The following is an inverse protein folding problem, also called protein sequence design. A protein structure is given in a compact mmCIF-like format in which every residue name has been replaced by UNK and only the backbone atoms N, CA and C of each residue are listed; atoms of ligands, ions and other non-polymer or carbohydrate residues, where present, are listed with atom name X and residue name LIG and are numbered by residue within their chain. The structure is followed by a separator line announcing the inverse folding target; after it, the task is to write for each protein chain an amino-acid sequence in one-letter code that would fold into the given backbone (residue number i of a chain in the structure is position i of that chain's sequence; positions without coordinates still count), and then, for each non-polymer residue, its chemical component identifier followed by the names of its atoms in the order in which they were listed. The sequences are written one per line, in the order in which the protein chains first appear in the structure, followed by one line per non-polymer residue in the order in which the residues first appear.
data_IF_792018814041
#
_entry.id   IF_792018814041
#
_cell.length_a   1.000
_cell.length_b   1.000
_cell.length_c   1.000
_cell.angle_alpha   90.00
_cell.angle_beta   90.00
_cell.angle_gamma   90.00
#
_symmetry.space_group_name_H-M   'P 1'
#
loop_
_entity.id
_entity.type
_entity.pdbx_description
1 polymer ?
#
# COMPACT_ATOMS: atom_id res chain seq x y z
N UNK A 1 2.57 -5.10 -23.49
CA UNK A 1 3.37 -5.04 -22.12
C UNK A 1 3.11 -4.02 -21.20
N UNK A 2 3.26 -4.35 -20.08
CA UNK A 2 2.51 -3.69 -18.84
C UNK A 2 3.97 -1.94 -18.39
N UNK A 3 3.47 -1.05 -18.17
CA UNK A 3 4.20 -0.11 -18.08
C UNK A 3 5.04 -0.17 -16.67
N UNK A 4 6.05 -0.98 -16.81
CA UNK A 4 7.27 -1.22 -15.83
C UNK A 4 7.56 0.21 -15.40
N UNK A 5 7.69 -0.14 -13.90
CA UNK A 5 8.34 1.21 -13.38
C UNK A 5 10.01 1.36 -12.53
N UNK A 6 10.73 1.43 -13.83
CA UNK A 6 12.14 0.94 -13.34
C UNK A 6 13.07 1.79 -12.45
N UNK A 7 13.13 3.05 -12.74
CA UNK A 7 13.78 4.08 -11.72
C UNK A 7 12.41 4.77 -11.29
N UNK A 8 12.50 4.65 -9.75
CA UNK A 8 11.95 5.29 -8.35
C UNK A 8 12.37 5.35 -7.40
N UNK A 9 11.77 6.61 -6.88
CA UNK A 9 12.18 6.85 -5.00
C UNK A 9 12.08 5.28 -4.48
N UNK A 10 12.91 5.26 -3.62
CA UNK A 10 13.35 3.99 -2.70
C UNK A 10 12.15 4.35 -1.47
N UNK A 11 11.98 5.12 -1.03
CA UNK A 11 10.43 4.93 -0.24
C UNK A 11 9.30 5.13 -0.93
N UNK A 12 8.97 6.42 -2.12
CA UNK A 12 7.36 6.65 -2.20
C UNK A 12 6.95 6.22 -3.56
N UNK A 13 8.03 5.63 -4.07
CA UNK A 13 8.18 4.90 -5.80
C UNK A 13 7.66 5.86 -6.77
N UNK A 14 7.86 7.16 -6.30
CA UNK A 14 7.77 8.15 -7.19
C UNK A 14 9.08 8.11 -8.43
N UNK A 15 8.51 8.15 -9.90
CA UNK A 15 9.72 8.36 -10.85
C UNK A 15 10.23 9.24 -10.82
N UNK A 16 11.41 8.36 -11.20
CA UNK A 16 13.01 9.95 -11.07
C UNK A 16 13.93 9.10 -12.41
N UNK A 17 14.61 10.39 -12.46
CA UNK A 17 15.52 10.48 -13.09
C UNK A 17 16.45 8.85 -13.35
N UNK A 18 16.89 8.83 -12.00
CA UNK A 18 17.90 7.91 -11.93
C UNK A 18 16.95 6.81 -10.94
N UNK A 19 17.41 6.05 -10.80
CA UNK A 19 17.34 5.05 -9.69
C UNK A 19 17.77 4.80 -8.48
N UNK A 20 17.33 4.13 -7.25
CA UNK A 20 18.10 4.11 -6.02
C UNK A 20 18.25 5.26 -5.12
N UNK A 21 17.31 6.63 -5.50
CA UNK A 21 17.72 7.83 -5.03
C UNK A 21 16.16 7.71 -4.49
N UNK A 22 16.29 8.72 -3.22
CA UNK A 22 15.18 9.29 -2.60
C UNK A 22 15.12 10.32 -3.40
N UNK A 23 13.55 10.54 -3.54
CA UNK A 23 12.76 12.35 -4.26
C UNK A 23 13.26 13.37 -2.94
N UNK A 24 13.12 14.70 -3.47
CA UNK A 24 13.46 15.96 -2.75
C UNK A 24 12.11 15.96 -1.24
N UNK A 25 10.68 15.28 -1.98
CA UNK A 25 9.96 15.38 -1.18
C UNK A 25 10.34 14.10 0.33
N UNK A 26 10.25 13.37 0.19
CA UNK A 26 11.00 12.31 1.17
C UNK A 26 12.36 12.61 1.81
N UNK A 27 13.28 13.50 1.15
CA UNK A 27 14.24 13.58 1.85
C UNK A 27 13.84 14.68 3.22
N UNK A 28 12.99 15.90 2.30
CA UNK A 28 12.66 16.87 3.29
C UNK A 28 11.64 16.65 4.20
N UNK A 29 10.60 15.31 4.20
CA UNK A 29 9.37 14.65 4.93
C UNK A 29 9.58 13.67 4.61
N UNK A 30 10.50 12.58 5.60
CA UNK A 30 10.15 11.20 5.38
C UNK A 30 8.98 10.48 5.68
N UNK A 31 8.23 9.88 5.06
CA UNK A 31 6.55 9.12 4.97
C UNK A 31 7.10 8.88 6.41
N UNK A 32 5.69 8.23 7.43
CA UNK A 32 5.78 7.27 7.81
C UNK A 32 5.93 5.35 7.61
N UNK A 33 6.02 4.94 6.15
CA UNK A 33 6.77 4.26 5.67
C UNK A 33 7.80 4.29 5.17
N UNK A 34 8.85 3.03 5.58
CA UNK A 34 9.98 2.53 4.89
C UNK A 34 10.12 3.04 3.81
N UNK A 35 9.04 2.26 2.87
CA UNK A 35 9.12 1.88 1.31
C UNK A 35 8.00 1.95 0.94
N UNK A 36 7.66 2.40 -0.22
CA UNK A 36 6.54 1.82 -1.37
C UNK A 36 7.09 0.89 -2.41
N UNK A 37 6.51 -0.16 -2.92
CA UNK A 37 7.02 -0.82 -4.07
C UNK A 37 5.35 -0.86 -5.25
N UNK A 38 5.88 -0.23 -6.01
CA UNK A 38 4.99 0.19 -7.31
C UNK A 38 5.76 -0.15 -8.50
N UNK A 39 5.49 -1.28 -8.45
CA UNK A 39 6.10 -2.03 -10.02
C UNK A 39 5.79 -1.50 -11.47
N UNK A 40 4.63 -0.84 -11.15
CA UNK A 40 4.15 -0.07 -12.66
C UNK A 40 3.61 1.20 -12.42
N UNK A 41 3.47 1.79 -13.59
CA UNK A 41 3.01 3.52 -13.52
C UNK A 41 1.44 3.05 -14.20
N UNK A 42 0.76 4.15 -12.68
CA UNK A 42 -0.46 3.97 -13.72
C UNK A 42 -1.04 4.93 -14.79
N UNK A 43 -0.73 3.92 -15.97
CA UNK A 43 -1.00 4.47 -17.77
C UNK A 43 -1.62 3.46 -18.09
N UNK A 44 -1.87 3.41 -19.09
CA UNK A 44 -1.88 2.43 -19.83
C UNK A 44 -0.95 1.62 -20.86
N UNK A 45 -2.28 0.08 -20.32
CA UNK A 45 -3.02 -0.38 -20.47
C UNK A 45 -3.62 -1.24 -18.77
N UNK A 46 -2.66 -0.46 -18.21
CA UNK A 46 -2.41 -0.85 -16.92
C UNK A 46 -4.00 -0.10 -16.05
N UNK A 47 -3.93 1.30 -15.82
CA UNK A 47 -5.57 2.13 -15.75
C UNK A 47 -6.25 1.28 -16.32
N UNK A 48 -6.62 0.92 -17.42
CA UNK A 48 -7.51 0.19 -17.79
C UNK A 48 -8.28 -1.35 -17.23
N UNK A 49 -6.37 -2.19 -17.39
CA UNK A 49 -7.10 -3.35 -16.45
C UNK A 49 -7.66 -3.41 -14.88
N UNK A 50 -6.91 -2.05 -14.10
CA UNK A 50 -7.25 -2.09 -12.86
C UNK A 50 -9.02 -1.08 -12.99
N UNK A 51 -9.41 -0.57 -13.79
CA UNK A 51 -10.46 -0.03 -13.71
C UNK A 51 -11.52 -0.79 -14.28
N UNK A 52 -11.37 -1.85 -15.11
CA UNK A 52 -12.02 -2.63 -14.96
C UNK A 52 -12.41 -3.97 -13.93
N UNK A 53 -10.96 -4.07 -13.34
CA UNK A 53 -11.15 -4.66 -12.05
C UNK A 53 -12.26 -4.30 -11.10
N UNK A 54 -11.72 -3.01 -10.90
CA UNK A 54 -12.56 -2.78 -9.47
C UNK A 54 -14.19 -2.05 -9.97
N UNK A 55 -14.22 -1.81 -11.17
CA UNK A 55 -15.79 -1.54 -11.26
C UNK A 55 -16.71 -2.83 -12.58
N UNK A 56 -15.89 -3.67 -12.56
CA UNK A 56 -16.47 -4.60 -13.89
C UNK A 56 -16.44 -5.78 -13.07
N UNK A 57 -15.90 -6.23 -12.19
CA UNK A 57 -15.29 -7.24 -10.81
C UNK A 57 -14.55 -8.70 -11.80
N UNK A 58 -13.89 -7.86 -12.74
CA UNK A 58 -12.89 -8.97 -13.97
C UNK A 58 -11.97 -9.58 -13.04
N UNK A 59 -12.49 -10.68 -12.26
CA UNK A 59 -11.77 -11.45 -11.27
C UNK A 59 -10.33 -11.84 -12.39
N UNK A 60 -10.50 -12.20 -13.30
CA UNK A 60 -9.30 -12.61 -14.18
C UNK A 60 -7.86 -11.71 -14.19
N UNK A 61 -8.63 -10.63 -14.36
CA UNK A 61 -7.42 -9.59 -14.33
C UNK A 61 -6.63 -9.53 -12.66
N UNK A 62 -7.63 -9.32 -11.71
CA UNK A 62 -7.40 -8.98 -10.50
C UNK A 62 -6.21 -9.89 -9.97
N UNK A 63 -6.46 -11.64 -10.14
CA UNK A 63 -5.51 -12.66 -10.72
C UNK A 63 -4.22 -12.03 -11.16
N UNK A 64 -4.30 -12.31 -12.45
CA UNK A 64 -3.55 -11.76 -13.19
C UNK A 64 -2.35 -10.66 -12.42
N UNK A 65 -2.89 -9.93 -12.09
CA UNK A 65 -2.00 -8.37 -11.04
C UNK A 65 -1.47 -9.15 -9.89
N UNK A 66 -2.01 -9.77 -9.35
CA UNK A 66 -1.55 -10.31 -8.42
C UNK A 66 -0.37 -11.17 -8.30
N UNK A 67 -0.49 -11.84 -9.37
CA UNK A 67 0.57 -13.04 -9.68
C UNK A 67 1.64 -12.63 -9.94
N UNK A 68 1.46 -11.39 -11.36
CA UNK A 68 2.48 -10.56 -11.58
C UNK A 68 3.69 -9.83 -10.30
N UNK A 69 2.65 -9.06 -9.21
CA UNK A 69 3.20 -8.49 -8.81
C UNK A 69 3.57 -9.22 -7.39
N UNK A 70 2.90 -10.65 -7.31
CA UNK A 70 3.83 -11.70 -6.54
C UNK A 70 5.09 -12.29 -6.82
N UNK A 71 5.23 -12.20 -8.26
CA UNK A 71 6.53 -12.71 -9.01
C UNK A 71 7.87 -11.83 -8.75
N UNK A 72 7.42 -10.02 -8.76
CA UNK A 72 7.98 -9.05 -8.62
C UNK A 72 8.51 -9.16 -7.29
N UNK A 73 7.71 -9.33 -6.25
CA UNK A 73 7.89 -9.51 -4.55
C UNK A 73 8.71 -10.76 -4.40
N UNK A 74 8.82 -11.93 -5.02
CA UNK A 74 9.97 -12.74 -5.07
C UNK A 74 11.54 -12.50 -5.42
N UNK A 75 11.20 -11.64 -6.38
CA UNK A 75 12.41 -11.30 -6.76
C UNK A 75 13.27 -10.44 -5.95
N UNK A 76 11.95 -9.22 -5.57
CA UNK A 76 13.06 -8.45 -3.95
C UNK A 76 13.17 -8.83 -3.06
N UNK A 77 12.61 -10.32 -2.61
CA UNK A 77 12.42 -10.63 -1.48
C UNK A 77 14.17 -11.85 -1.62
N UNK A 78 14.17 -12.29 -2.73
CA UNK A 78 15.34 -13.08 -2.78
C UNK A 78 16.84 -11.69 -3.02
N UNK A 79 16.60 -10.33 -3.24
CA UNK A 79 17.34 -9.37 -3.30
C UNK A 79 17.52 -8.98 -1.84
N UNK A 80 17.00 -9.31 -0.58
CA UNK A 80 17.20 -8.73 0.34
C UNK A 80 16.11 -7.95 1.15
N UNK A 81 14.94 -7.47 0.24
CA UNK A 81 13.43 -7.09 0.75
C UNK A 81 13.20 -7.66 2.02
N UNK A 82 13.01 -7.53 3.42
CA UNK A 82 12.09 -7.88 4.76
C UNK A 82 10.66 -8.15 4.27
N UNK A 83 10.38 -9.60 4.17
CA UNK A 83 9.27 -10.42 4.37
C UNK A 83 8.52 -9.45 5.64
N UNK A 84 6.96 -9.46 5.36
CA UNK A 84 6.82 -8.92 6.42
C UNK A 84 5.83 -10.03 7.31
N UNK A 85 5.30 -10.03 8.05
CA UNK A 85 4.95 -11.16 9.27
C UNK A 85 3.29 -11.10 8.49
N UNK A 86 2.84 -10.14 8.66
CA UNK A 86 0.97 -10.13 7.45
C UNK A 86 0.90 -8.78 6.57
N UNK A 87 -0.09 -9.24 5.47
CA UNK A 87 -0.21 -8.22 4.72
C UNK A 87 -1.84 -7.65 5.08
N UNK A 88 -1.67 -6.25 4.91
CA UNK A 88 -2.93 -5.46 5.81
C UNK A 88 -3.56 -5.05 4.34
N UNK A 89 -4.49 -5.47 3.56
CA UNK A 89 -6.10 -4.85 2.40
C UNK A 89 -6.22 -3.51 3.20
N UNK A 90 -5.91 -2.09 2.64
CA UNK A 90 -6.53 -1.06 2.84
C UNK A 90 -7.80 -1.15 2.82
N UNK A 91 -8.71 -0.64 3.57
CA UNK A 91 -10.08 -0.66 3.87
C UNK A 91 -10.93 0.38 3.17
N UNK A 92 -12.17 -0.83 2.55
CA UNK A 92 -12.73 0.60 1.21
C UNK A 92 -13.54 1.32 2.52
N UNK A 93 -14.20 2.31 2.20
CA UNK A 93 -15.39 2.62 2.73
C UNK A 93 -16.82 2.04 2.53
N UNK A 94 -17.57 1.89 3.66
CA UNK A 94 -18.50 1.07 3.41
C UNK A 94 -19.53 1.48 2.25
N UNK A 95 -19.96 2.57 2.34
CA UNK A 95 -20.49 2.93 0.44
C UNK A 95 -20.11 2.32 -0.20
N UNK A 96 -18.91 2.06 -0.03
CA UNK A 96 -18.11 1.98 -1.76
C UNK A 96 -18.02 0.15 -1.83
N UNK A 97 -17.56 -0.29 -0.91
CA UNK A 97 -17.73 -1.73 -0.27
C UNK A 97 -19.03 -1.97 -1.06
N UNK A 98 -20.13 -1.87 -0.22
CA UNK A 98 -21.57 -2.15 -0.98
C UNK A 98 -22.02 -2.32 -1.77
N UNK A 99 -21.53 -0.87 -2.74
CA UNK A 99 -21.74 -0.51 -3.96
C UNK A 99 -21.02 -1.70 -5.39
N UNK A 100 -19.75 -1.51 -4.57
CA UNK A 100 -18.82 -2.83 -5.90
C UNK A 100 -18.94 -4.30 -5.10
N UNK A 101 -19.27 -4.63 -3.97
CA UNK A 101 -19.84 -6.21 -4.13
C UNK A 101 -18.42 -6.88 -3.15
N UNK A 102 -17.05 -6.46 -3.53
CA UNK A 102 -15.98 -6.86 -2.70
C UNK A 102 -14.64 -5.12 -2.40
N UNK A 103 -13.78 -5.34 -2.06
CA UNK A 103 -12.72 -4.62 -1.37
C UNK A 103 -11.33 -5.43 -2.69
N UNK A 104 -11.09 -4.61 -3.88
CA UNK A 104 -10.26 -4.87 -4.31
C UNK A 104 -8.66 -5.21 -3.77
N UNK A 105 -8.19 -4.44 -2.78
CA UNK A 105 -7.13 -4.34 -1.79
C UNK A 105 -7.20 -6.14 -1.36
N UNK A 106 -8.09 -6.14 -0.91
CA UNK A 106 -8.39 -7.26 -0.01
C UNK A 106 -8.28 -8.70 -0.84
N UNK A 107 -8.54 -8.72 -2.05
CA UNK A 107 -8.42 -9.82 -3.24
C UNK A 107 -6.98 -9.85 -3.32
N UNK A 108 -6.06 -8.52 -3.41
CA UNK A 108 -4.69 -8.89 -4.01
C UNK A 108 -4.08 -9.26 -2.33
N UNK A 109 -4.30 -8.81 -1.79
CA UNK A 109 -3.89 -8.87 -0.34
C UNK A 109 -3.64 -10.75 -0.19
N UNK A 110 -4.95 -11.31 -0.29
CA UNK A 110 -5.10 -12.59 -0.52
C UNK A 110 -3.93 -13.37 -1.20
N UNK A 111 -4.29 -13.13 -2.39
CA UNK A 111 -3.88 -13.54 -3.66
C UNK A 111 -2.14 -13.65 -2.98
N UNK A 112 -1.84 -12.36 -3.12
CA UNK A 112 -0.07 -12.31 -2.90
C UNK A 112 0.49 -12.81 -1.24
N UNK A 113 -0.93 -13.34 -0.39
CA UNK A 113 -0.83 -14.23 0.53
C UNK A 113 -0.76 -15.47 0.01
N UNK A 114 -1.40 -16.13 -0.71
CA UNK A 114 -1.35 -17.55 -1.06
C UNK A 114 0.23 -17.35 -2.26
N UNK A 115 0.22 -16.51 -2.98
CA UNK A 115 1.65 -16.91 -3.87
C UNK A 115 3.10 -16.68 -2.86
N UNK A 116 3.00 -15.78 -1.77
CA UNK A 116 4.24 -16.25 -1.71
C UNK A 116 4.33 -16.70 -0.07
N UNK A 117 3.22 -17.38 0.38
CA UNK A 117 3.51 -17.63 1.34
C UNK A 117 3.31 -16.95 2.86
N UNK A 118 2.55 -16.23 2.86
CA UNK A 118 2.53 -14.80 3.60
C UNK A 118 0.71 -14.90 4.53
N UNK A 119 0.93 -14.31 5.25
CA UNK A 119 -0.83 -14.00 6.11
C UNK A 119 -1.26 -12.72 5.95
N UNK A 120 -2.78 -12.96 5.18
CA UNK A 120 -3.59 -11.63 4.77
C UNK A 120 -4.25 -11.38 6.33
N UNK A 121 -4.28 -10.19 6.93
CA UNK A 121 -5.67 -9.86 7.94
C UNK A 121 -5.97 -8.12 7.22
N UNK A 122 -7.10 -9.15 7.21
CA UNK A 122 -8.73 -8.46 6.28
C UNK A 122 -9.30 -7.77 7.95
N UNK A 123 -8.95 -7.39 8.68
CA UNK A 123 -9.86 -7.32 9.39
C UNK A 123 -9.25 -6.37 10.71
N UNK A 124 -8.30 -6.09 10.56
CA UNK A 124 -7.18 -5.33 11.73
C UNK A 124 -6.91 -3.86 11.58
N UNK A 125 -7.63 -3.17 10.13
CA UNK A 125 -7.68 -2.17 9.59
C UNK A 125 -9.59 -1.91 9.30
N UNK A 126 -10.20 -0.87 9.95
CA UNK A 126 -10.90 -0.10 9.63
C UNK A 126 -11.47 0.80 9.06
N UNK A 127 -12.40 1.08 8.19
CA UNK A 127 -12.20 2.52 7.56
C UNK A 127 -13.63 2.68 8.32
N UNK A 128 -13.79 3.86 9.38
CA UNK A 128 -14.77 4.19 9.98
C UNK A 128 -15.22 5.34 9.56
N UNK A 129 -14.79 6.39 8.47
CA UNK A 129 -15.59 7.66 8.18
C UNK A 129 -15.54 7.41 6.28
N UNK A 130 -16.67 7.75 5.63
CA UNK A 130 -16.98 7.37 4.66
C UNK A 130 -16.72 9.20 4.42
N UNK A 131 -15.24 9.28 3.63
CA UNK A 131 -14.81 10.63 3.68
C UNK A 131 -15.16 10.70 1.59
N UNK A 132 -16.28 11.64 1.79
CA UNK A 132 -16.65 11.29 -0.38
C UNK A 132 -15.01 11.49 -1.40
N UNK A 133 -14.79 11.21 -2.01
CA UNK A 133 -14.10 11.15 -3.14
C UNK A 133 -14.54 12.44 -3.81
N UNK A 134 -13.84 13.29 -2.80
CA UNK A 134 -13.97 15.12 -3.98
C UNK A 134 -12.76 15.06 -4.65
N UNK A 135 -13.57 14.75 -5.99
CA UNK A 135 -12.87 15.53 -7.19
C UNK A 135 -12.49 17.05 -6.90
N UNK A 136 -11.43 17.74 -6.77
CA UNK A 136 -11.30 18.75 -6.78
C UNK A 136 -10.60 19.98 -5.46
N UNK A 137 -10.85 18.50 -4.23
CA UNK A 137 -10.08 19.25 -2.82
C UNK A 137 -8.69 19.26 -2.83
N UNK A 138 -7.91 20.35 -2.53
CA UNK A 138 -6.80 20.32 -2.01
C UNK A 138 -6.06 19.26 -1.37
N UNK A 139 -4.69 19.11 -1.18
CA UNK A 139 -3.88 17.81 -0.93
C UNK A 139 -3.95 18.16 0.92
N UNK A 140 -4.10 19.18 1.05
CA UNK A 140 -4.24 19.69 2.68
C UNK A 140 -5.57 19.22 3.45
N UNK A 141 -6.24 19.28 2.81
CA UNK A 141 -7.69 18.85 3.05
C UNK A 141 -7.48 17.45 3.23
N UNK A 142 -7.62 17.01 2.29
CA UNK A 142 -7.89 15.20 2.01
C UNK A 142 -6.67 14.38 3.56
N UNK A 143 -5.49 15.24 3.58
CA UNK A 143 -4.55 14.79 4.64
C UNK A 143 -5.11 14.61 6.12
N UNK A 144 -6.24 15.95 5.89
CA UNK A 144 -7.08 16.45 7.35
C UNK A 144 -8.32 15.32 7.22
N UNK A 145 -8.52 14.94 5.99
CA UNK A 145 -9.71 14.30 5.87
C UNK A 145 -9.89 12.80 6.16
N UNK A 146 -8.54 12.11 6.02
CA UNK A 146 -8.20 11.12 6.31
C UNK A 146 -7.64 10.63 7.85
N UNK A 147 -7.01 11.75 8.81
CA UNK A 147 -6.41 11.49 9.62
C UNK A 147 -7.54 10.64 10.60
N UNK A 148 -8.95 10.97 10.71
CA UNK A 148 -9.91 10.09 11.69
C UNK A 148 -10.93 9.23 11.16
N UNK A 149 -9.72 8.83 9.44
CA UNK A 149 -10.72 8.00 8.17
C UNK A 149 -10.50 6.20 8.57
N UNK A 150 -9.65 6.22 9.45
CA UNK A 150 -9.26 4.56 10.05
C UNK A 150 -8.79 4.64 11.35
N UNK A 151 -9.21 3.70 11.78
CA UNK A 151 -9.28 2.87 12.75
C UNK A 151 -8.50 1.84 13.27
N UNK A 152 -7.90 0.81 13.93
CA UNK A 152 -7.37 -0.80 14.09
C UNK A 152 -8.92 -0.97 15.05
N UNK A 153 -8.98 -2.14 14.25
CA UNK A 153 -9.96 -3.08 15.44
C UNK A 153 -9.38 -3.62 16.77
N UNK A 154 -10.36 -3.07 17.93
CA UNK A 154 -10.05 -3.60 19.22
C UNK A 154 -9.54 -4.83 19.27
N UNK A 155 -9.45 -5.62 18.58
CA UNK A 155 -8.49 -6.99 18.95
C UNK A 155 -7.61 -7.11 18.10
N UNK A 156 -6.94 -6.30 17.40
CA UNK A 156 -5.89 -6.12 16.90
C UNK A 156 -4.69 -6.18 17.21
N UNK A 157 -3.75 -7.44 17.73
CA UNK A 157 -2.26 -6.96 17.90
C UNK A 157 -1.54 -6.38 16.61
N UNK A 158 -0.88 -5.60 16.78
CA UNK A 158 0.46 -5.23 15.59
C UNK A 158 1.56 -4.70 16.21
N UNK A 159 1.79 -5.23 17.99
CA UNK A 159 2.79 -4.45 18.79
C UNK A 159 4.12 -5.55 17.88
N UNK A 160 5.14 -4.93 17.50
CA UNK A 160 6.29 -5.52 16.93
C UNK A 160 6.65 -6.07 15.79
N UNK A 161 5.67 -5.97 15.21
CA UNK A 161 5.34 -7.25 14.20
C UNK A 161 5.72 -5.93 12.80
N UNK A 162 6.55 -6.40 11.72
CA UNK A 162 6.39 -5.60 10.38
C UNK A 162 5.65 -5.92 9.48
N UNK A 163 4.89 -4.85 9.21
CA UNK A 163 4.02 -4.55 8.05
C UNK A 163 3.64 -4.55 6.79
N UNK A 164 2.88 -5.01 5.85
CA UNK A 164 3.13 -4.23 4.29
C UNK A 164 1.70 -4.05 4.33
N UNK A 165 1.31 -2.59 3.84
CA UNK A 165 -0.21 -2.27 3.77
C UNK A 165 -0.21 -2.89 2.07
N UNK A 166 -1.46 -3.19 1.48
CA UNK A 166 -1.61 -3.89 0.10
C UNK A 166 -2.81 -2.80 -0.79
N UNK A 167 -2.83 -1.85 -1.35
CA UNK A 167 -3.65 -1.07 -2.07
C UNK A 167 -3.38 -1.51 -3.83
N UNK A 168 -4.63 -0.89 -4.47
CA UNK A 168 -4.69 -1.03 -5.52
C UNK A 168 -3.72 -0.20 -6.73
N UNK A 169 -3.92 1.00 -5.96
CA UNK A 169 -3.08 2.28 -6.73
C UNK A 169 -2.56 3.29 -5.77
N UNK A 170 -1.53 3.20 -5.71
CA UNK A 170 -0.42 4.40 -5.60
C UNK A 170 -0.37 6.19 -6.04
N UNK A 171 -1.16 6.71 -5.34
CA UNK A 171 -0.94 8.27 -5.82
C UNK A 171 -0.49 9.22 -5.35
N UNK A 172 -0.37 9.68 -4.19
CA UNK A 172 0.17 10.79 -3.70
C UNK A 172 0.86 10.03 -1.99
N UNK A 173 0.31 8.75 -2.11
CA UNK A 173 0.81 8.16 -0.23
C UNK A 173 0.11 8.76 0.60
N UNK A 174 -1.09 9.26 0.29
CA UNK A 174 -2.16 9.68 1.26
C UNK A 174 -2.57 8.56 2.73
N UNK A 175 -2.47 7.78 1.77
CA UNK A 175 -2.92 6.81 2.43
C UNK A 175 -2.51 5.80 3.30
N UNK A 176 -1.69 5.64 2.48
CA UNK A 176 -0.27 4.82 3.21
C UNK A 176 0.33 5.46 4.10
N UNK A 177 0.35 6.70 4.31
CA UNK A 177 0.92 7.83 5.30
C UNK A 177 0.30 7.44 6.56
N UNK A 178 -0.99 7.63 6.82
CA UNK A 178 -2.11 7.68 7.36
C UNK A 178 -2.22 6.17 8.15
N UNK A 179 -2.45 5.27 7.44
CA UNK A 179 -2.31 4.38 8.09
C UNK A 179 -0.93 3.77 8.62
N UNK A 180 -0.27 3.89 8.23
CA UNK A 180 1.34 3.55 8.55
C UNK A 180 1.53 4.21 9.70
N UNK A 181 0.90 5.59 10.25
CA UNK A 181 1.23 6.62 11.56
C UNK A 181 0.25 5.73 12.28
N UNK A 182 -0.95 5.23 12.01
CA UNK A 182 -1.89 4.59 12.97
C UNK A 182 -0.86 3.33 13.62
N UNK A 183 -0.64 2.87 12.53
CA UNK A 183 -0.13 1.30 12.88
C UNK A 183 1.18 1.59 13.98
N UNK A 184 2.09 2.33 13.45
CA UNK A 184 3.26 2.86 14.58
C UNK A 184 2.78 3.41 15.80
N UNK A 185 1.92 4.24 15.70
CA UNK A 185 1.46 4.57 17.10
C UNK A 185 0.85 3.50 18.02
N UNK A 186 0.47 2.10 17.26
CA UNK A 186 -0.50 1.03 17.89
C UNK A 186 1.56 -0.14 18.11
N UNK A 187 2.12 0.34 17.93
CA UNK A 187 3.77 -0.36 18.47
C UNK A 187 4.32 -1.12 17.04
N UNK A 188 3.81 -0.99 15.58
CA UNK A 188 4.05 -1.96 14.43
C UNK A 188 5.55 -1.30 14.87
N UNK A 189 5.97 -2.85 14.24
CA UNK A 189 7.74 -2.43 14.11
C UNK A 189 8.04 -2.10 12.93
N UNK A 190 9.23 -1.13 12.73
CA UNK A 190 9.91 -0.89 11.40
C UNK A 190 10.23 -1.89 10.89
N UNK A 191 11.08 -2.01 9.80
CA UNK A 191 12.04 -3.19 9.60
C UNK A 191 12.99 -3.39 9.96
N UNK A 192 14.09 -4.27 10.10
CA UNK A 192 15.41 -4.67 10.54
C UNK A 192 16.16 -3.69 10.19
N UNK A 193 16.18 -2.89 8.98
CA UNK A 193 17.47 -2.43 7.95
C UNK A 193 17.24 -1.02 8.85
N UNK A 194 15.66 -0.02 9.34
CA UNK A 194 15.34 0.88 9.95
C UNK A 194 16.22 0.89 11.22
N UNK A 195 16.12 0.11 12.02
CA UNK A 195 17.06 -0.07 13.39
C UNK A 195 18.70 0.34 13.44
N UNK A 196 19.38 -0.34 12.50
CA UNK A 196 20.49 0.18 11.48
C UNK A 196 21.07 1.55 11.75
N UNK A 197 20.20 2.08 11.30
CA UNK A 197 20.09 4.05 10.52
C UNK A 197 20.07 4.85 12.05
N UNK A 198 18.71 4.67 12.72
CA UNK A 198 18.54 4.96 14.19
C UNK A 198 19.60 5.13 15.08
N UNK A 199 20.96 4.36 15.10
CA UNK A 199 22.15 4.16 15.93
C UNK A 199 23.20 4.72 15.22
N UNK A 200 23.43 5.49 14.37
CA UNK A 200 24.25 6.44 14.10
C UNK A 200 23.78 7.88 13.63
N UNK A 201 23.45 8.41 15.25
CA UNK A 201 23.64 10.11 15.27
C UNK A 201 24.27 10.31 16.91
#
# INVERSE_FOLDING_TARGET
DLPWSRQQCRRCALPLPLDGQVCGECLRRPPAYEQAIAPWRYAFPLDSLINRFKHQAAWPLGRLLGELLAEHLRQRYAEGLPRPARLLPVPLAPRRERRRGFNQAQQLAERLAGELDLRSDPHSLRRVLDTPAQQGLDATVRRRNLRHAFALAPASDVRGLHLALVDDVLTTGATAECLSRLLRRAGAACSPTCRKNASRT
#
